data_IF_803592631135
#
_entry.id   IF_803592631135
#
_cell.length_a   1.000
_cell.length_b   1.000
_cell.length_c   1.000
_cell.angle_alpha   90.00
_cell.angle_beta   90.00
_cell.angle_gamma   90.00
#
_symmetry.space_group_name_H-M   'P 1'
#
loop_
_entity.id
_entity.type
_entity.pdbx_description
1 polymer ?
#
# COMPACT_ATOMS: atom_id res chain seq x y z
N UNK A 1 -23.63 22.59 20.08
CA UNK A 1 -23.59 22.24 18.43
C UNK A 1 -22.44 22.30 17.83
N UNK A 2 -21.35 22.22 18.12
CA UNK A 2 -20.18 22.30 17.30
C UNK A 2 -20.19 21.56 15.49
N UNK A 3 -20.42 22.32 14.92
CA UNK A 3 -20.17 21.86 13.36
C UNK A 3 -18.93 22.23 13.12
N UNK A 4 -18.05 20.99 13.42
CA UNK A 4 -16.59 20.70 13.01
C UNK A 4 -16.33 21.24 11.70
N UNK A 5 -15.91 22.47 11.54
CA UNK A 5 -15.31 23.04 9.80
C UNK A 5 -14.30 22.21 9.24
N UNK A 6 -15.45 21.10 8.70
CA UNK A 6 -14.54 20.23 7.81
C UNK A 6 -14.47 20.60 6.23
N UNK A 7 -12.55 20.92 6.02
CA UNK A 7 -12.38 21.70 4.38
C UNK A 7 -12.46 20.66 3.57
N UNK A 8 -13.65 20.92 2.62
CA UNK A 8 -13.69 20.30 1.21
C UNK A 8 -12.91 20.83 0.47
N UNK A 9 -12.18 19.61 -0.48
CA UNK A 9 -11.26 20.37 -1.61
C UNK A 9 -11.71 19.18 -2.61
N UNK A 10 -11.33 19.72 -3.85
CA UNK A 10 -11.19 18.55 -5.13
C UNK A 10 -10.10 18.44 -5.94
N UNK A 11 -9.67 16.81 -6.57
CA UNK A 11 -8.54 16.70 -6.85
C UNK A 11 -9.07 15.94 -8.19
N UNK A 12 -8.32 16.48 -9.59
CA UNK A 12 -8.07 16.22 -10.89
C UNK A 12 -6.92 15.22 -10.77
N UNK A 13 -7.41 13.97 -11.32
CA UNK A 13 -6.62 12.30 -11.57
C UNK A 13 -6.98 12.13 -13.15
N UNK A 14 -6.03 11.21 -13.66
CA UNK A 14 -6.18 10.70 -14.91
C UNK A 14 -6.68 9.23 -14.82
N UNK A 15 -7.27 8.81 -14.85
CA UNK A 15 -7.66 7.10 -14.73
C UNK A 15 -7.17 6.29 -15.47
N UNK A 16 -6.24 5.36 -15.38
CA UNK A 16 -5.63 4.97 -16.46
C UNK A 16 -5.89 3.44 -16.20
N UNK A 17 -4.93 2.56 -17.08
CA UNK A 17 -5.34 0.83 -16.64
C UNK A 17 -4.98 0.47 -15.72
N UNK A 18 -4.76 0.60 -14.35
CA UNK A 18 -4.92 0.54 -13.39
C UNK A 18 -5.70 1.16 -12.20
N UNK A 19 -6.69 2.11 -12.78
CA UNK A 19 -7.52 3.18 -12.20
C UNK A 19 -6.76 4.13 -11.81
N UNK A 20 -7.59 4.92 -10.62
CA UNK A 20 -7.12 6.07 -9.99
C UNK A 20 -6.05 5.99 -9.04
N UNK A 21 -5.89 4.84 -8.55
CA UNK A 21 -4.54 3.93 -7.26
C UNK A 21 -5.05 4.41 -6.21
N UNK A 22 -6.08 4.85 -5.93
CA UNK A 22 -6.60 4.80 -4.50
C UNK A 22 -7.78 3.91 -3.82
N UNK A 23 -7.02 3.76 -2.60
CA UNK A 23 -8.03 2.39 -1.82
C UNK A 23 -9.06 3.51 -1.32
N UNK A 24 -10.50 2.41 -1.37
CA UNK A 24 -11.85 2.76 -0.33
C UNK A 24 -11.73 1.83 0.70
N UNK A 25 -12.32 2.54 1.49
CA UNK A 25 -13.30 1.72 2.53
C UNK A 25 -14.42 2.04 2.83
N UNK A 26 -15.45 1.36 3.19
CA UNK A 26 -16.79 2.30 4.17
C UNK A 26 -16.35 2.69 5.54
N UNK A 27 -17.22 3.59 5.32
CA UNK A 27 -16.88 4.29 7.40
C UNK A 27 -17.69 3.59 7.66
N UNK A 28 -17.62 3.87 9.77
CA UNK A 28 -17.96 3.15 10.19
C UNK A 28 -19.26 2.68 10.05
N UNK A 29 -20.00 3.44 9.89
CA UNK A 29 -21.71 3.89 9.57
C UNK A 29 -22.33 2.86 8.31
N UNK A 30 -21.42 2.34 7.04
CA UNK A 30 -21.27 1.79 5.77
C UNK A 30 -21.86 2.60 4.88
N UNK A 31 -21.98 4.04 5.25
CA UNK A 31 -22.73 4.89 4.00
C UNK A 31 -21.67 5.63 3.25
N UNK A 32 -21.03 6.56 3.98
CA UNK A 32 -19.79 7.41 3.31
C UNK A 32 -18.48 5.78 3.15
N UNK A 33 -17.79 6.52 1.66
CA UNK A 33 -16.59 6.19 1.19
C UNK A 33 -15.73 6.67 1.75
N UNK A 34 -14.44 6.16 2.65
CA UNK A 34 -13.44 6.95 2.94
C UNK A 34 -11.68 6.32 2.51
N UNK A 35 -11.01 7.41 1.70
CA UNK A 35 -9.65 6.80 2.22
C UNK A 35 -8.97 5.52 2.87
N UNK A 36 -8.73 4.30 2.49
CA UNK A 36 -8.78 3.26 3.22
C UNK A 36 -7.35 3.25 4.30
N UNK A 37 -7.43 3.58 5.88
CA UNK A 37 -6.27 3.99 6.50
C UNK A 37 -5.59 3.17 6.63
N UNK A 38 -6.02 1.50 6.42
CA UNK A 38 -4.96 0.24 6.45
C UNK A 38 -4.03 -0.04 5.38
N UNK A 39 -4.11 0.52 4.93
CA UNK A 39 -2.80 0.24 3.41
C UNK A 39 -2.95 1.58 2.74
N UNK A 40 -1.89 1.31 2.10
CA UNK A 40 -0.61 2.55 1.74
C UNK A 40 -1.48 2.75 0.14
N UNK A 41 -1.62 3.43 -0.62
CA UNK A 41 -1.72 3.63 -2.02
C UNK A 41 -1.30 2.89 -3.11
N UNK A 42 -1.85 2.63 -4.46
CA UNK A 42 -1.71 1.76 -5.27
C UNK A 42 -0.25 2.05 -5.64
N UNK A 43 0.95 1.41 -5.97
CA UNK A 43 2.30 1.14 -6.67
C UNK A 43 2.11 0.69 -7.88
N UNK A 44 2.21 1.38 -8.76
CA UNK A 44 2.34 0.83 -10.60
C UNK A 44 2.90 -0.33 -10.68
N UNK A 45 2.87 -1.07 -11.25
CA UNK A 45 3.62 -2.11 -11.72
C UNK A 45 5.26 -1.94 -11.66
N UNK A 46 5.31 -0.64 -12.71
CA UNK A 46 6.95 0.15 -13.07
C UNK A 46 7.43 0.54 -11.32
N UNK A 47 7.06 0.70 -10.57
CA UNK A 47 6.97 1.21 -9.64
C UNK A 47 7.45 2.92 -9.14
N UNK A 48 6.19 2.89 -10.04
CA UNK A 48 6.01 4.39 -9.98
C UNK A 48 4.51 4.81 -8.95
N UNK A 49 4.38 5.95 -8.60
CA UNK A 49 3.42 6.13 -8.05
C UNK A 49 2.17 6.40 -8.75
N UNK A 50 1.16 6.13 -8.45
CA UNK A 50 -0.11 5.81 -9.08
C UNK A 50 -0.95 6.93 -8.55
N UNK A 51 -1.98 8.01 -10.12
CA UNK A 51 -2.60 8.90 -9.82
C UNK A 51 -3.08 9.73 -8.47
N UNK A 52 -3.48 8.70 -7.31
CA UNK A 52 -3.92 9.61 -5.76
C UNK A 52 -2.71 9.71 -5.28
N UNK A 53 -1.72 8.93 -5.26
CA UNK A 53 -0.31 9.33 -4.63
C UNK A 53 -0.12 10.55 -5.07
N UNK A 54 0.52 10.51 -6.42
CA UNK A 54 1.16 11.11 -7.40
C UNK A 54 0.31 12.75 -7.31
N UNK A 55 -0.97 13.02 -6.39
CA UNK A 55 -1.57 14.39 -6.37
C UNK A 55 -0.98 15.00 -4.99
N UNK A 56 -0.38 14.19 -3.87
CA UNK A 56 0.10 15.22 -3.01
C UNK A 56 -0.90 15.61 -2.23
N UNK A 57 -2.00 15.15 -2.41
CA UNK A 57 -3.62 16.43 -1.77
C UNK A 57 -3.96 15.21 -0.91
N UNK A 58 -4.18 14.08 -1.44
CA UNK A 58 -5.52 12.95 -1.25
C UNK A 58 -4.41 12.48 0.12
N UNK A 59 -5.36 12.17 1.26
CA UNK A 59 -4.87 11.36 2.60
C UNK A 59 -5.67 10.31 2.94
N UNK A 60 -5.12 9.60 3.63
CA UNK A 60 -6.02 8.46 4.59
C UNK A 60 -7.15 9.25 5.27
N UNK A 61 -8.01 8.53 5.28
CA UNK A 61 -9.01 8.92 6.19
C UNK A 61 -9.96 10.14 4.90
N UNK A 62 -9.44 10.87 4.88
CA UNK A 62 -10.77 11.61 3.92
C UNK A 62 -11.87 11.27 3.35
N UNK A 63 -12.75 11.91 3.50
CA UNK A 63 -14.26 11.53 2.83
C UNK A 63 -14.73 11.62 1.17
N UNK A 64 -15.02 10.85 0.48
CA UNK A 64 -15.51 11.19 -0.68
C UNK A 64 -16.77 11.47 -0.55
N UNK A 65 -16.77 12.62 -1.46
CA UNK A 65 -18.36 13.42 -1.34
C UNK A 65 -18.44 13.34 -3.40
N UNK A 66 -17.88 13.75 -4.06
CA UNK A 66 -18.29 13.57 -5.23
C UNK A 66 -17.51 12.92 -6.13
N UNK A 67 -18.31 12.47 -7.03
CA UNK A 67 -17.01 11.60 -8.53
C UNK A 67 -17.62 12.46 -9.85
N UNK A 68 -16.70 12.85 -10.65
CA UNK A 68 -16.83 13.92 -11.07
C UNK A 68 -18.30 14.83 -10.96
N UNK A 69 -19.25 15.31 -11.53
CA UNK A 69 -20.62 15.79 -11.13
C UNK A 69 -21.42 15.03 -10.66
N UNK A 70 -21.19 13.77 -10.54
CA UNK A 70 -21.84 13.01 -9.52
C UNK A 70 -21.52 13.28 -7.77
N UNK A 71 -22.56 13.32 -6.92
CA UNK A 71 -22.65 13.93 -6.07
C UNK A 71 -22.95 11.65 -5.52
N UNK A 72 -22.19 11.30 -4.24
CA UNK A 72 -21.73 9.87 -3.71
C UNK A 72 -21.96 10.10 -2.65
N UNK A 73 -22.74 11.00 -1.82
CA UNK A 73 -23.02 11.22 -0.34
C UNK A 73 -24.21 10.81 0.53
N UNK A 74 -24.70 10.60 -0.77
CA UNK A 74 -26.31 9.94 -0.31
C UNK A 74 -26.16 8.40 -0.99
N UNK A 75 -25.09 8.04 -1.40
CA UNK A 75 -25.28 6.49 -2.25
C UNK A 75 -24.63 5.48 -0.68
N UNK A 76 -25.01 4.53 -0.82
CA UNK A 76 -24.27 3.95 0.23
C UNK A 76 -22.56 2.75 -0.75
N UNK A 77 -22.08 2.23 0.53
CA UNK A 77 -20.31 2.21 -0.18
C UNK A 77 -20.57 0.90 -1.30
N UNK A 78 -20.99 0.15 -1.44
CA UNK A 78 -21.35 -0.61 -2.72
C UNK A 78 -21.44 0.53 -4.13
N UNK A 79 -22.51 1.74 -3.92
CA UNK A 79 -22.71 2.01 -4.90
C UNK A 79 -21.82 2.76 -5.26
N UNK A 80 -21.18 3.46 -4.75
CA UNK A 80 -20.04 4.25 -4.74
C UNK A 80 -19.00 3.70 -5.48
N UNK A 81 -18.87 2.39 -5.03
CA UNK A 81 -17.35 1.22 -5.73
C UNK A 81 -17.97 1.01 -7.07
N UNK A 82 -19.09 0.93 -7.13
CA UNK A 82 -19.88 0.80 -8.93
C UNK A 82 -19.93 1.62 -9.69
N UNK A 83 -19.99 3.14 -9.33
CA UNK A 83 -19.73 4.48 -9.77
C UNK A 83 -17.86 5.02 -10.35
N UNK A 84 -17.21 4.74 -8.99
CA UNK A 84 -15.73 4.64 -9.16
C UNK A 84 -15.41 3.39 -10.43
N UNK A 85 -15.87 2.45 -10.54
CA UNK A 85 -15.47 1.52 -11.64
C UNK A 85 -16.11 2.02 -13.16
N UNK A 86 -17.77 2.55 -13.06
CA UNK A 86 -17.73 2.86 -14.18
C UNK A 86 -17.47 4.46 -14.94
N UNK A 87 -16.50 4.65 -14.24
CA UNK A 87 -16.11 6.38 -14.61
C UNK A 87 -15.07 5.80 -15.96
N UNK A 88 -15.20 6.28 -17.20
CA UNK A 88 -14.22 5.92 -18.31
C UNK A 88 -12.66 6.43 -17.47
N UNK A 89 -11.71 5.77 -18.86
CA UNK A 89 -10.56 6.19 -18.48
C UNK A 89 -10.34 7.86 -19.17
N UNK A 90 -9.38 8.26 -18.47
CA UNK A 90 -9.07 9.74 -18.67
C UNK A 90 -9.01 10.56 -17.73
N UNK A 91 -9.29 12.02 -17.64
CA UNK A 91 -9.74 12.47 -16.80
C UNK A 91 -10.57 12.62 -15.83
N UNK A 92 -10.65 12.77 -14.76
CA UNK A 92 -11.63 12.01 -13.10
C UNK A 92 -11.25 13.40 -12.30
N UNK A 93 -12.31 14.21 -11.86
CA UNK A 93 -12.60 14.88 -10.58
C UNK A 93 -12.83 14.41 -9.72
N UNK A 94 -12.13 14.47 -8.14
CA UNK A 94 -13.06 14.11 -7.11
C UNK A 94 -13.11 14.80 -6.01
N UNK A 95 -14.71 15.34 -5.31
CA UNK A 95 -14.29 16.21 -4.08
C UNK A 95 -14.25 15.52 -2.89
N UNK A 96 -13.19 15.85 -2.34
CA UNK A 96 -12.90 15.12 -0.86
C UNK A 96 -13.13 15.88 0.15
N UNK A 97 -13.56 15.45 1.53
CA UNK A 97 -13.63 16.27 2.95
C UNK A 97 -12.71 15.53 3.76
N UNK A 98 -12.19 16.50 4.30
CA UNK A 98 -11.05 16.06 5.38
C UNK A 98 -11.80 16.26 6.70
N UNK A 99 -11.96 15.55 7.06
CA UNK A 99 -12.06 15.69 8.43
C UNK A 99 -10.93 16.50 9.87
N UNK A 100 -11.15 17.27 10.28
CA UNK A 100 -10.00 18.14 10.69
C UNK A 100 -9.88 17.08 12.14
N UNK A 101 -8.86 16.79 12.79
CA UNK A 101 -8.75 15.89 13.80
C UNK A 101 -9.18 17.08 15.20
N UNK A 102 -10.61 16.23 15.74
CA UNK A 102 -10.51 17.27 16.82
C UNK A 102 -9.56 17.12 18.19
N UNK A 103 -9.26 18.29 18.20
CA UNK A 103 -8.37 18.42 19.65
C UNK A 103 -8.64 18.38 20.42
N UNK A 104 -7.81 17.03 21.00
CA UNK A 104 -8.74 16.66 22.35
C UNK A 104 -8.30 18.12 23.06
N UNK A 105 -8.45 18.81 24.07
CA UNK A 105 -8.09 19.76 24.97
C UNK A 105 -7.60 19.26 25.91
N UNK A 106 -6.00 19.44 25.84
CA UNK A 106 -4.63 19.06 27.11
C UNK A 106 -3.95 20.14 27.05
N UNK A 107 -4.29 21.17 27.88
CA UNK A 107 -3.61 22.34 27.97
C UNK A 107 -3.67 23.17 29.16
N UNK A 108 -2.86 23.56 29.99
CA UNK A 108 -1.43 23.03 30.12
C UNK A 108 -0.14 23.32 30.72
N UNK A 109 1.18 24.07 30.50
CA UNK A 109 2.00 23.59 31.96
C UNK A 109 2.95 22.47 31.87
N UNK A 110 3.73 22.37 32.17
CA UNK A 110 5.44 23.33 32.45
C UNK A 110 6.21 23.02 31.30
N UNK A 111 7.27 23.87 31.60
CA UNK A 111 8.40 24.00 31.25
C UNK A 111 9.78 23.24 32.28
N UNK A 112 10.94 22.99 32.13
CA UNK A 112 11.86 23.15 31.63
C UNK A 112 12.58 21.78 30.96
N UNK A 113 13.53 21.08 30.96
CA UNK A 113 14.81 22.39 30.29
C UNK A 113 15.86 21.56 28.85
N UNK A 114 17.29 22.14 28.62
CA UNK A 114 18.00 21.48 28.04
C UNK A 114 19.24 21.53 28.80
N UNK A 115 20.28 20.82 28.64
CA UNK A 115 21.69 21.22 28.18
C UNK A 115 22.14 20.33 27.03
N UNK A 116 23.14 20.11 26.30
CA UNK A 116 24.31 19.69 25.60
C UNK A 116 25.47 19.24 26.09
N UNK A 117 25.93 18.41 25.09
CA UNK A 117 27.32 17.61 24.81
C UNK A 117 28.38 16.83 25.94
N UNK A 118 29.26 15.91 25.56
CA UNK A 118 30.03 16.08 24.69
C UNK A 118 31.33 14.38 25.22
N UNK A 119 31.84 13.82 23.95
CA UNK A 119 32.54 13.03 23.84
C UNK A 119 32.34 11.70 24.62
N UNK A 120 32.47 9.96 23.99
CA UNK A 120 33.75 10.00 22.93
C UNK A 120 34.17 8.45 23.93
N UNK A 121 34.78 7.82 23.36
CA UNK A 121 35.86 6.38 23.52
C UNK A 121 35.79 5.69 22.96
N UNK A 122 36.55 5.00 22.06
CA UNK A 122 36.88 3.79 21.24
C UNK A 122 37.48 2.64 21.60
N UNK A 123 37.01 1.43 21.74
CA UNK A 123 37.73 0.30 21.43
C UNK A 123 37.64 -1.00 20.38
N UNK A 124 38.22 -1.12 19.31
CA UNK A 124 38.40 -2.47 18.52
C UNK A 124 38.90 -3.44 19.01
N UNK A 125 38.87 -4.85 18.53
CA UNK A 125 39.52 -5.73 18.52
C UNK A 125 38.66 -6.97 17.64
N UNK A 126 38.42 -7.63 16.45
CA UNK A 126 38.82 -8.78 15.63
C UNK A 126 39.63 -9.82 15.95
N UNK A 127 38.97 -11.16 15.47
CA UNK A 127 38.54 -11.39 14.00
C UNK A 127 37.66 -12.69 14.27
N UNK A 128 37.29 -13.48 13.41
CA UNK A 128 38.29 -14.19 11.81
C UNK A 128 37.44 -15.45 11.47
N UNK A 129 36.24 -14.57 10.40
CA UNK A 129 36.36 -15.35 9.23
C UNK A 129 36.92 -16.68 8.30
N UNK A 130 35.77 -17.51 8.21
CA UNK A 130 36.75 -18.38 7.24
C UNK A 130 35.82 -18.53 5.84
N UNK A 131 36.23 -18.51 4.48
CA UNK A 131 35.83 -18.83 3.23
C UNK A 131 34.88 -19.19 2.49
N UNK A 132 33.78 -18.89 1.97
CA UNK A 132 33.67 -18.03 0.73
C UNK A 132 33.98 -19.51 -0.77
N UNK A 133 32.05 -18.89 -1.44
CA UNK A 133 32.01 -19.44 -2.78
C UNK A 133 30.84 -19.44 -3.32
N UNK A 134 30.73 -18.49 -4.41
CA UNK A 134 29.76 -18.53 -5.81
C UNK A 134 28.02 -17.63 -5.08
N UNK A 135 27.93 -17.44 -6.20
CA UNK A 135 27.64 -17.74 -7.68
C UNK A 135 26.84 -15.80 -8.35
N UNK A 136 27.60 -15.18 -9.02
CA UNK A 136 27.03 -14.15 -9.51
C UNK A 136 26.08 -14.42 -10.53
N UNK A 137 24.29 -14.89 -9.82
CA UNK A 137 23.39 -15.47 -10.69
C UNK A 137 22.26 -14.29 -10.73
N UNK A 138 21.91 -13.42 -11.90
CA UNK A 138 20.79 -12.91 -12.09
C UNK A 138 20.72 -11.33 -12.28
N UNK A 139 21.55 -10.15 -12.74
CA UNK A 139 21.40 -9.32 -13.39
C UNK A 139 21.93 -9.25 -14.68
N UNK A 140 22.35 -10.02 -14.86
CA UNK A 140 22.74 -9.87 -16.68
C UNK A 140 21.60 -9.89 -17.69
N UNK A 141 21.23 -10.50 -17.81
CA UNK A 141 19.32 -11.14 -18.46
C UNK A 141 19.42 -9.43 -19.46
N UNK A 142 18.81 -8.30 -19.06
CA UNK A 142 19.29 -7.07 -19.60
C UNK A 142 19.53 -6.52 -20.02
N UNK A 143 21.30 -6.54 -19.70
CA UNK A 143 22.38 -6.01 -20.48
C UNK A 143 22.59 -6.76 -22.13
N UNK A 144 22.28 -7.95 -22.21
CA UNK A 144 22.56 -8.71 -23.29
C UNK A 144 21.77 -8.05 -24.55
N UNK A 145 20.47 -7.59 -24.05
CA UNK A 145 19.37 -6.93 -25.47
C UNK A 145 19.78 -5.65 -25.79
N UNK A 146 20.53 -5.17 -24.90
CA UNK A 146 21.02 -3.62 -25.33
C UNK A 146 22.38 -4.31 -26.21
N UNK A 147 22.88 -5.10 -26.73
CA UNK A 147 24.44 -4.97 -27.49
C UNK A 147 24.31 -5.31 -28.69
N UNK A 148 23.27 -5.49 -29.40
CA UNK A 148 22.17 -5.80 -30.92
C UNK A 148 22.13 -4.54 -31.66
N UNK A 149 21.75 -3.72 -31.27
CA UNK A 149 21.29 -2.64 -32.11
C UNK A 149 22.55 -1.81 -32.77
N UNK A 150 23.58 -1.55 -32.45
CA UNK A 150 24.81 -1.27 -32.48
C UNK A 150 25.45 -1.35 -34.28
N UNK A 151 25.16 -2.38 -34.74
CA UNK A 151 25.73 -3.29 -35.68
C UNK A 151 25.37 -3.17 -37.12
N UNK A 152 24.21 -2.91 -36.92
CA UNK A 152 23.08 -3.18 -37.91
C UNK A 152 23.04 -1.96 -39.32
N UNK A 153 23.82 -0.46 -38.65
CA UNK A 153 23.83 0.25 -39.28
C UNK A 153 24.67 0.60 -40.35
N UNK A 154 25.83 -0.27 -40.26
CA UNK A 154 27.16 -0.54 -41.55
C UNK A 154 27.07 -0.97 -42.57
N UNK A 155 26.13 -2.12 -42.88
CA UNK A 155 25.77 -3.17 -43.84
C UNK A 155 24.78 -2.90 -45.02
N UNK A 156 24.22 -1.99 -45.22
CA UNK A 156 22.85 -1.47 -46.10
C UNK A 156 23.06 -1.12 -47.27
N UNK A 157 24.54 -0.47 -47.44
CA UNK A 157 25.01 -0.15 -48.09
C UNK A 157 25.59 -0.92 -49.55
N UNK A 158 24.92 -2.06 -49.91
CA UNK A 158 25.12 -2.83 -51.24
C UNK A 158 23.40 -3.63 -51.43
N UNK A 159 23.50 -3.43 -52.69
CA UNK A 159 21.73 -3.88 -52.92
C UNK A 159 22.02 -5.10 -52.52
N UNK A 160 21.03 -6.02 -51.88
CA UNK A 160 20.01 -7.18 -52.54
C UNK A 160 18.94 -7.27 -51.97
N UNK A 161 18.03 -6.99 -53.04
CA UNK A 161 16.27 -6.90 -52.65
C UNK A 161 15.94 -8.13 -52.53
N UNK A 162 15.90 -8.87 -51.03
CA UNK A 162 15.54 -10.02 -50.63
C UNK A 162 14.08 -9.36 -50.05
N UNK A 163 12.85 -9.83 -50.82
CA UNK A 163 11.88 -9.39 -50.14
C UNK A 163 11.07 -10.60 -49.06
N UNK A 164 11.51 -9.65 -48.09
CA UNK A 164 10.84 -10.52 -46.68
C UNK A 164 8.99 -10.44 -47.08
N UNK A 165 8.34 -11.66 -47.07
CA UNK A 165 7.00 -11.58 -47.62
C UNK A 165 6.64 -10.87 -46.49
N UNK A 166 5.84 -10.00 -46.67
CA UNK A 166 4.67 -8.66 -45.93
C UNK A 166 3.62 -9.28 -44.66
N UNK A 167 3.56 -10.69 -45.38
CA UNK A 167 2.65 -11.31 -44.01
C UNK A 167 3.21 -11.96 -42.99
N UNK A 168 5.01 -12.49 -43.18
CA UNK A 168 5.86 -12.99 -42.36
C UNK A 168 6.27 -11.60 -41.41
N UNK A 169 6.01 -10.66 -41.66
CA UNK A 169 6.46 -9.23 -40.82
C UNK A 169 5.21 -9.07 -39.71
N UNK A 170 4.01 -8.75 -40.79
CA UNK A 170 2.42 -9.22 -40.08
C UNK A 170 1.92 -10.07 -38.87
N UNK A 171 2.61 -11.17 -39.33
CA UNK A 171 2.46 -12.17 -38.19
C UNK A 171 3.46 -12.18 -37.07
N UNK A 172 4.49 -11.05 -37.28
CA UNK A 172 5.45 -11.50 -36.55
C UNK A 172 5.39 -9.66 -35.46
N UNK A 173 4.83 -8.98 -35.98
CA UNK A 173 3.68 -7.74 -35.13
C UNK A 173 3.00 -8.57 -34.74
N UNK A 174 1.99 -9.13 -35.11
CA UNK A 174 0.81 -9.86 -34.33
C UNK A 174 1.46 -10.42 -32.89
N UNK A 175 2.17 -11.30 -33.49
CA UNK A 175 2.86 -12.48 -32.31
C UNK A 175 3.66 -11.38 -30.77
N UNK A 176 4.28 -9.87 -31.41
CA UNK A 176 4.68 -9.27 -30.70
C UNK A 176 3.50 -8.21 -29.55
N UNK A 177 2.58 -8.23 -30.71
CA UNK A 177 1.12 -7.30 -29.42
C UNK A 177 0.87 -8.35 -28.83
N UNK A 178 0.59 -9.83 -28.99
CA UNK A 178 -0.32 -10.46 -28.02
C UNK A 178 0.99 -10.61 -26.80
N UNK A 179 2.21 -10.73 -27.34
CA UNK A 179 3.16 -10.91 -26.25
C UNK A 179 3.18 -10.15 -25.14
N UNK A 180 2.83 -8.90 -25.68
CA UNK A 180 2.70 -7.54 -24.77
C UNK A 180 1.79 -7.53 -24.17
N UNK A 181 0.48 -8.07 -24.44
CA UNK A 181 -0.20 -8.27 -23.96
C UNK A 181 -0.45 -9.11 -22.35
N UNK A 182 0.02 -10.30 -22.98
CA UNK A 182 -0.16 -11.36 -22.24
C UNK A 182 1.77 -10.83 -20.78
N UNK A 183 2.56 -10.24 -21.49
CA UNK A 183 3.22 -9.92 -20.20
C UNK A 183 2.49 -8.63 -19.32
N UNK A 184 1.72 -7.57 -19.94
CA UNK A 184 1.00 -6.62 -19.05
C UNK A 184 0.32 -7.67 -18.26
N UNK A 185 -0.84 -8.78 -18.79
CA UNK A 185 -1.90 -9.41 -17.81
C UNK A 185 -0.81 -10.44 -16.84
N UNK A 186 0.55 -10.70 -17.26
CA UNK A 186 1.20 -11.42 -15.95
C UNK A 186 1.61 -10.39 -15.08
N UNK A 187 1.84 -9.26 -15.18
CA UNK A 187 2.84 -8.06 -14.43
C UNK A 187 1.50 -7.33 -13.58
N UNK A 188 0.39 -7.24 -14.15
CA UNK A 188 -1.13 -7.14 -13.24
C UNK A 188 -1.55 -8.38 -12.29
N UNK A 189 -1.14 -9.50 -12.87
CA UNK A 189 -1.86 -11.00 -11.73
C UNK A 189 -0.62 -11.04 -11.18
N UNK A 190 0.74 -10.82 -10.98
CA UNK A 190 1.69 -10.91 -10.04
C UNK A 190 1.86 -9.61 -9.17
N UNK A 191 1.22 -8.57 -9.28
CA UNK A 191 1.45 -6.92 -8.44
C UNK A 191 0.22 -7.60 -8.02
N UNK A 192 -0.89 -7.84 -7.74
CA UNK A 192 -2.13 -8.42 -7.08
C UNK A 192 -1.66 -9.45 -5.86
N UNK A 193 -0.85 -10.35 -6.79
CA UNK A 193 -0.62 -11.35 -5.37
C UNK A 193 0.35 -10.98 -4.79
N UNK A 194 1.08 -10.10 -5.10
CA UNK A 194 2.43 -9.61 -3.92
C UNK A 194 1.71 -8.44 -3.21
N UNK A 195 0.29 -8.06 -3.23
CA UNK A 195 -0.27 -6.84 -2.78
C UNK A 195 -1.43 -7.79 -1.52
N UNK A 196 -1.52 -9.02 -2.67
CA UNK A 196 -2.72 -9.71 -1.71
C UNK A 196 -1.71 -10.44 -0.44
N UNK A 197 -0.03 -10.76 -0.81
CA UNK A 197 0.55 -11.14 0.58
C UNK A 197 0.81 -10.66 1.13
N UNK A 198 1.01 -9.36 1.19
CA UNK A 198 1.28 -7.83 2.40
C UNK A 198 -0.03 -8.03 3.06
N UNK A 199 -1.18 -7.62 2.66
CA UNK A 199 -2.29 -7.49 3.36
C UNK A 199 -2.62 -8.69 4.43
N UNK A 200 -2.49 -10.24 3.66
CA UNK A 200 -2.93 -11.29 4.13
C UNK A 200 -1.43 -11.12 5.72
N UNK A 201 -0.38 -10.81 5.34
CA UNK A 201 0.53 -11.04 6.45
C UNK A 201 0.32 -9.55 7.49
N UNK A 202 -0.34 -8.27 7.21
CA UNK A 202 -0.42 -7.63 7.87
C UNK A 202 -1.62 -8.19 9.24
N UNK A 203 -2.92 -8.59 8.08
CA UNK A 203 -4.22 -9.40 9.42
C UNK A 203 -3.45 -10.18 10.01
N UNK A 204 -2.93 -11.53 9.80
CA UNK A 204 -2.33 -12.75 10.19
C UNK A 204 -1.46 -11.93 11.13
N UNK A 205 -0.68 -10.99 11.69
CA UNK A 205 -0.07 -10.14 12.53
C UNK A 205 -0.93 -9.38 13.70
N UNK A 206 -1.92 -8.75 13.18
CA UNK A 206 -2.76 -8.35 14.06
C UNK A 206 -3.61 -8.96 14.73
N UNK A 207 -3.86 -10.15 14.35
CA UNK A 207 -5.24 -11.10 14.59
C UNK A 207 -4.20 -12.06 15.63
N UNK A 208 -2.54 -11.99 15.55
CA UNK A 208 -1.32 -12.87 16.51
C UNK A 208 -1.61 -12.02 17.51
N UNK A 209 -1.26 -10.78 17.18
CA UNK A 209 -1.01 -9.41 18.63
C UNK A 209 -2.55 -9.79 19.32
N UNK A 210 -4.24 -9.28 18.88
CA UNK A 210 -5.08 -10.24 19.52
C UNK A 210 -5.09 -11.29 20.31
N UNK A 211 -4.59 -12.01 19.94
CA UNK A 211 -4.69 -13.38 20.26
C UNK A 211 -3.79 -13.67 21.34
N UNK A 212 -2.69 -12.66 21.11
CA UNK A 212 -1.81 -12.51 22.23
C UNK A 212 -2.56 -11.90 23.97
N UNK A 213 -2.81 -10.30 23.63
CA UNK A 213 -3.64 -10.04 24.31
C UNK A 213 -4.95 -10.86 24.98
N UNK A 214 -5.45 -11.72 24.36
CA UNK A 214 -6.40 -12.18 24.90
C UNK A 214 -6.31 -12.93 26.14
N UNK A 215 -5.37 -13.76 25.16
CA UNK A 215 -4.35 -14.80 26.32
C UNK A 215 -4.05 -14.44 27.75
N UNK A 216 -3.93 -13.27 27.88
CA UNK A 216 -2.88 -12.66 29.25
C UNK A 216 -4.00 -11.93 29.66
N UNK A 217 -5.00 -11.22 29.54
CA UNK A 217 -6.05 -11.11 29.79
C UNK A 217 -6.91 -12.41 30.63
N UNK A 218 -6.72 -13.29 30.07
CA UNK A 218 -7.28 -14.79 30.71
C UNK A 218 -6.60 -15.25 31.49
N UNK A 219 -5.47 -15.32 31.50
CA UNK A 219 -4.26 -15.26 32.44
C UNK A 219 -4.28 -14.81 33.83
N UNK A 220 -4.54 -13.29 33.75
CA UNK A 220 -4.94 -12.24 34.48
C UNK A 220 -5.83 -12.52 35.49
N UNK A 221 -7.34 -13.09 35.20
CA UNK A 221 -7.99 -12.83 35.34
C UNK A 221 -8.51 -15.02 36.09
N UNK A 222 -7.77 -15.24 35.47
CA UNK A 222 -7.50 -16.69 36.42
C UNK A 222 -6.63 -17.12 37.40
N UNK A 223 -5.85 -16.09 37.71
CA UNK A 223 -5.12 -16.01 38.60
C UNK A 223 -5.60 -15.06 39.72
N UNK A 224 -6.85 -13.70 39.30
CA UNK A 224 -7.48 -13.10 40.37
C UNK A 224 -8.50 -14.10 40.93
N UNK A 225 -9.10 -14.87 40.39
CA UNK A 225 -10.00 -16.30 40.55
C UNK A 225 -9.56 -16.86 41.63
N UNK A 226 -8.02 -17.49 41.42
CA UNK A 226 -7.55 -18.04 42.25
C UNK A 226 -7.02 -18.16 43.06
N UNK A 227 -6.71 -16.31 43.26
CA UNK A 227 -6.20 -15.76 44.71
C UNK A 227 -7.83 -15.45 45.42
N UNK A 228 -8.63 -15.03 44.83
CA UNK A 228 -10.08 -15.21 45.69
C UNK A 228 -10.49 -16.20 46.44
N UNK A 229 -10.22 -17.28 45.62
CA UNK A 229 -10.80 -18.68 46.02
C UNK A 229 -9.59 -19.51 46.86
N UNK A 230 -8.58 -18.87 47.26
CA UNK A 230 -8.12 -19.02 47.98
C UNK A 230 -8.07 -18.30 49.67
N UNK A 231 -7.96 -17.50 49.18
CA UNK A 231 -8.49 -16.25 50.55
C UNK A 231 -9.51 -16.31 50.91
N UNK A 232 -10.80 -17.05 49.90
CA UNK A 232 -12.02 -17.65 50.71
C UNK A 232 -11.84 -18.81 51.76
N UNK A 233 -11.05 -19.59 50.66
CA UNK A 233 -10.78 -20.76 52.08
C UNK A 233 -10.34 -20.66 53.37
N UNK A 234 -8.71 -20.11 53.14
CA UNK A 234 -8.36 -19.03 54.08
C UNK A 234 -8.93 -18.37 55.55
N UNK A 235 -9.92 -17.80 54.62
CA UNK A 235 -11.12 -17.05 56.06
C UNK A 235 -11.82 -18.31 56.21
N UNK A 236 -11.92 -18.96 55.67
CA UNK A 236 -13.30 -20.11 56.75
C UNK A 236 -12.49 -21.23 57.07
N UNK A 237 -10.80 -21.49 57.33
CA UNK A 237 -9.79 -22.28 58.26
C UNK A 237 -9.67 -21.76 59.51
N UNK A 238 -9.99 -19.71 58.97
CA UNK A 238 -9.79 -19.15 60.47
C UNK A 238 -10.88 -18.99 61.33
N UNK A 239 -11.72 -19.72 61.04
CA UNK A 239 -13.41 -19.45 61.51
C UNK A 239 -13.81 -20.34 62.30
N UNK A 240 -12.80 -21.42 62.41
CA UNK A 240 -13.34 -22.77 63.33
C UNK A 240 -12.02 -22.98 64.88
#
# INVERSE_FOLDING_TARGET
MESSEASCYSVELVKGAYGLGIYFAAAADAAHAIVDTRVPFYRLPSGALAPGEASGYIAPGDVLLCVNDSDVSMLRFPQIVEQLRQVPRGPVTLVFQRQLPKQIETSPETEVEAPEENQQEEVKTQHEQVAEAEEKGKNKGWAMFQRLSASAAAAVASANATSVPTDVTAELEGKLRELEEALAREQKCRFLAERKNVLYRNELLRVSQENAALRDQLGQLKFNQQRHDAFVTESLHLAI
#
